data_IF_800380841779
#
_entry.id   IF_800380841779
#
_cell.length_a   1.000
_cell.length_b   1.000
_cell.length_c   1.000
_cell.angle_alpha   90.00
_cell.angle_beta   90.00
_cell.angle_gamma   90.00
#
_symmetry.space_group_name_H-M   'P 1'
#
loop_
_entity.id
_entity.type
_entity.pdbx_description
1 polymer ?
#
# COMPACT_ATOMS: atom_id res chain seq x y z
N UNK A 1 -25.37 22.88 20.19
CA UNK A 1 -24.16 22.86 19.12
C UNK A 1 -23.90 21.56 18.57
N UNK A 2 -23.78 21.44 17.77
CA UNK A 2 -24.13 20.25 17.22
C UNK A 2 -23.05 20.29 16.25
N UNK A 3 -21.91 19.43 16.49
CA UNK A 3 -20.62 18.99 15.80
C UNK A 3 -20.53 17.69 14.11
N UNK A 4 -21.04 18.28 12.99
CA UNK A 4 -21.54 17.68 12.11
C UNK A 4 -20.18 17.69 11.65
N UNK A 5 -19.13 15.98 11.98
CA UNK A 5 -18.12 16.16 11.22
C UNK A 5 -18.12 15.80 9.94
N UNK A 6 -17.83 16.61 8.59
CA UNK A 6 -17.76 16.26 7.67
C UNK A 6 -16.70 15.35 7.62
N UNK A 7 -17.43 13.89 7.17
CA UNK A 7 -15.80 13.11 7.27
C UNK A 7 -16.19 13.33 5.03
N UNK A 8 -14.88 13.88 4.87
CA UNK A 8 -14.34 13.24 3.49
C UNK A 8 -14.92 12.25 3.07
N UNK A 9 -16.37 12.19 1.97
CA UNK A 9 -16.03 10.36 1.15
C UNK A 9 -15.28 10.39 0.26
N UNK A 10 -13.42 10.14 0.42
CA UNK A 10 -13.16 9.73 -0.97
C UNK A 10 -13.77 8.85 -1.68
N UNK A 11 -14.00 9.36 -2.96
CA UNK A 11 -14.39 8.42 -3.46
C UNK A 11 -13.37 7.05 -3.49
N UNK A 12 -14.31 6.12 -3.62
CA UNK A 12 -13.82 4.54 -3.48
C UNK A 12 -13.42 4.06 -5.03
N UNK A 13 -11.99 4.08 -4.54
CA UNK A 13 -11.25 3.72 -6.19
C UNK A 13 -11.98 2.55 -6.30
N UNK A 14 -12.76 2.14 -7.37
CA UNK A 14 -13.59 1.03 -7.57
C UNK A 14 -13.00 -0.23 -7.90
N UNK A 15 -11.87 -0.42 -8.83
CA UNK A 15 -10.72 -0.50 -8.41
C UNK A 15 -10.04 -1.98 -7.39
N UNK A 16 -10.21 -0.74 -6.38
CA UNK A 16 -9.65 -1.52 -5.06
C UNK A 16 -10.94 -2.48 -4.53
N UNK A 17 -11.91 -2.14 -4.61
CA UNK A 17 -12.92 -3.18 -4.55
C UNK A 17 -12.33 -4.69 -4.82
N UNK A 18 -11.69 -4.81 -5.92
CA UNK A 18 -11.26 -5.66 -6.68
C UNK A 18 -10.31 -6.46 -6.25
N UNK A 19 -9.20 -5.49 -6.17
CA UNK A 19 -8.43 -5.70 -5.00
C UNK A 19 -8.59 -6.26 -3.70
N UNK A 20 -9.51 -6.08 -3.08
CA UNK A 20 -10.03 -6.53 -1.60
C UNK A 20 -10.63 -7.72 -1.77
N UNK A 21 -11.05 -8.15 -2.83
CA UNK A 21 -11.72 -9.81 -3.19
C UNK A 21 -11.23 -10.30 -3.59
N UNK A 22 -9.27 -10.16 -4.10
CA UNK A 22 -8.60 -10.73 -5.28
C UNK A 22 -8.86 -12.12 -5.12
N UNK A 23 -8.65 -12.66 -4.00
CA UNK A 23 -7.95 -14.07 -3.41
C UNK A 23 -10.00 -14.79 -3.56
N UNK A 24 -10.89 -13.93 -3.40
CA UNK A 24 -12.21 -14.62 -3.40
C UNK A 24 -12.98 -14.55 -4.48
N UNK A 25 -12.50 -13.57 -5.65
CA UNK A 25 -12.57 -13.61 -7.21
C UNK A 25 -11.74 -14.93 -7.94
N UNK A 26 -10.95 -14.87 -7.21
CA UNK A 26 -9.83 -16.43 -8.02
C UNK A 26 -10.16 -17.37 -7.82
N UNK A 27 -10.92 -17.77 -7.14
CA UNK A 27 -11.46 -18.72 -6.19
C UNK A 27 -12.53 -19.12 -6.81
N UNK A 28 -13.17 -17.79 -7.18
CA UNK A 28 -15.04 -18.32 -7.12
C UNK A 28 -15.09 -18.70 -8.56
N UNK A 29 -14.27 -17.74 -9.68
CA UNK A 29 -14.82 -17.43 -11.15
C UNK A 29 -13.99 -18.33 -12.08
N UNK A 30 -14.68 -18.64 -12.92
CA UNK A 30 -14.35 -19.60 -13.57
C UNK A 30 -14.00 -18.92 -15.10
N UNK A 31 -12.49 -19.22 -15.52
CA UNK A 31 -12.05 -17.89 -16.77
C UNK A 31 -12.83 -18.74 -17.93
N UNK A 32 -13.22 -19.60 -18.45
CA UNK A 32 -13.50 -19.87 -19.67
C UNK A 32 -15.36 -19.24 -19.75
N UNK A 33 -15.61 -19.29 -18.64
CA UNK A 33 -17.31 -18.77 -18.90
C UNK A 33 -17.29 -17.30 -18.60
N UNK A 34 -16.02 -16.50 -17.73
CA UNK A 34 -15.87 -14.93 -18.19
C UNK A 34 -15.13 -14.44 -19.74
N UNK A 35 -14.37 -15.39 -20.18
CA UNK A 35 -13.75 -14.81 -21.07
C UNK A 35 -14.57 -14.52 -22.69
N UNK A 36 -15.88 -15.18 -22.39
CA UNK A 36 -16.63 -15.12 -23.71
C UNK A 36 -17.45 -12.84 -23.47
N UNK A 37 -17.48 -12.69 -22.51
CA UNK A 37 -18.29 -11.87 -22.17
C UNK A 37 -16.83 -10.66 -21.82
N UNK A 38 -15.92 -11.12 -21.30
CA UNK A 38 -14.57 -10.31 -21.18
C UNK A 38 -14.09 -9.79 -22.34
N UNK A 39 -14.14 -10.82 -23.30
CA UNK A 39 -13.67 -10.04 -24.77
C UNK A 39 -14.22 -9.15 -25.44
N UNK A 40 -15.80 -8.65 -25.07
CA UNK A 40 -15.98 -7.96 -25.66
C UNK A 40 -16.23 -6.38 -25.08
N UNK A 41 -15.88 -6.23 -23.42
CA UNK A 41 -15.81 -5.40 -23.01
C UNK A 41 -14.70 -4.77 -22.17
N UNK A 42 -13.46 -5.50 -21.63
CA UNK A 42 -12.43 -5.53 -20.78
C UNK A 42 -11.47 -5.70 -21.56
N UNK A 43 -11.33 -7.17 -22.54
CA UNK A 43 -10.23 -8.16 -22.75
C UNK A 43 -9.96 -7.88 -24.69
N UNK A 44 -8.77 -7.33 -24.51
CA UNK A 44 -8.39 -7.03 -26.33
C UNK A 44 -8.13 -8.80 -26.86
N UNK A 45 -7.80 -8.55 -28.29
CA UNK A 45 -7.28 -10.01 -28.59
C UNK A 45 -5.96 -10.42 -28.03
N UNK A 46 -5.21 -9.85 -28.14
CA UNK A 46 -3.68 -10.56 -27.80
C UNK A 46 -3.53 -10.82 -26.11
N UNK A 47 -4.57 -9.74 -25.61
CA UNK A 47 -4.56 -10.18 -23.70
C UNK A 47 -5.61 -11.64 -23.69
N UNK A 48 -7.11 -11.92 -24.51
CA UNK A 48 -7.20 -12.96 -24.41
C UNK A 48 -6.19 -14.51 -24.78
N UNK A 49 -5.61 -14.39 -25.95
CA UNK A 49 -4.94 -15.23 -26.36
C UNK A 49 -3.84 -15.37 -25.36
N UNK A 50 -3.00 -14.71 -24.79
CA UNK A 50 -2.46 -14.84 -23.32
C UNK A 50 -2.60 -15.55 -22.61
N UNK A 51 -4.01 -15.21 -22.39
CA UNK A 51 -4.65 -15.86 -20.88
C UNK A 51 -5.44 -17.49 -21.41
N UNK A 52 -5.66 -17.52 -22.77
CA UNK A 52 -6.13 -19.07 -23.02
C UNK A 52 -5.12 -20.13 -23.48
N UNK A 53 -3.63 -19.67 -23.40
CA UNK A 53 -2.58 -20.34 -23.16
C UNK A 53 -1.57 -20.40 -21.98
N UNK A 54 -2.14 -19.92 -20.98
CA UNK A 54 -1.89 -20.52 -19.93
C UNK A 54 -2.50 -22.04 -19.30
N UNK A 55 -1.59 -22.53 -18.81
CA UNK A 55 -2.10 -24.01 -17.95
C UNK A 55 -2.93 -23.69 -16.49
N UNK A 56 -4.18 -23.66 -16.42
CA UNK A 56 -4.83 -24.16 -15.40
C UNK A 56 -5.81 -23.03 -14.50
N UNK A 57 -6.80 -23.40 -14.50
CA UNK A 57 -7.94 -22.20 -13.87
C UNK A 57 -7.42 -21.05 -12.95
N UNK A 58 -6.71 -21.64 -12.07
CA UNK A 58 -5.89 -20.25 -11.11
C UNK A 58 -5.37 -19.15 -11.71
N UNK A 59 -4.69 -19.80 -12.87
CA UNK A 59 -3.29 -19.17 -13.45
C UNK A 59 -4.13 -18.23 -14.14
N UNK A 60 -4.70 -18.50 -15.38
CA UNK A 60 -5.66 -17.88 -15.89
C UNK A 60 -6.72 -16.80 -15.33
N UNK A 61 -7.09 -16.98 -14.18
CA UNK A 61 -7.91 -16.08 -13.46
C UNK A 61 -6.56 -14.98 -12.79
N UNK A 62 -6.13 -15.21 -11.97
CA UNK A 62 -4.80 -14.62 -11.55
C UNK A 62 -4.17 -13.63 -12.86
N UNK A 63 -3.67 -14.40 -13.88
CA UNK A 63 -3.71 -13.26 -15.38
C UNK A 63 -4.54 -12.48 -15.87
N UNK A 64 -5.77 -12.79 -15.72
CA UNK A 64 -6.88 -11.71 -15.97
C UNK A 64 -7.31 -10.66 -15.06
N UNK A 65 -7.10 -11.09 -13.78
CA UNK A 65 -7.17 -9.97 -13.26
C UNK A 65 -5.95 -9.17 -13.10
N UNK A 66 -5.19 -9.58 -13.40
CA UNK A 66 -3.94 -8.69 -13.36
C UNK A 66 -3.89 -7.45 -13.98
N UNK A 67 -4.14 -8.03 -15.77
CA UNK A 67 -4.81 -7.04 -16.69
C UNK A 67 -6.06 -6.17 -16.43
N UNK A 68 -6.67 -6.39 -16.00
CA UNK A 68 -8.16 -5.91 -15.18
C UNK A 68 -7.12 -4.93 -14.36
N UNK A 69 -6.67 -4.71 -13.20
CA UNK A 69 -5.80 -3.96 -12.59
C UNK A 69 -4.71 -2.89 -13.12
N UNK A 70 -4.49 -3.32 -14.31
CA UNK A 70 -3.38 -2.66 -15.24
C UNK A 70 -4.20 -1.73 -16.11
N UNK A 71 -5.25 -1.42 -16.27
CA UNK A 71 -6.32 -1.18 -16.80
C UNK A 71 -6.51 0.45 -16.10
N UNK A 72 -6.15 1.80 -16.62
CA UNK A 72 -6.86 2.84 -15.99
C UNK A 72 -7.91 3.94 -16.55
N UNK A 73 -8.82 3.07 -16.86
CA UNK A 73 -10.03 3.43 -17.20
C UNK A 73 -11.28 3.64 -16.08
N UNK A 74 -12.03 4.41 -16.16
CA UNK A 74 -13.02 4.22 -14.99
C UNK A 74 -13.89 2.90 -14.88
N UNK A 75 -14.24 2.51 -16.32
CA UNK A 75 -15.65 1.77 -16.51
C UNK A 75 -15.11 0.75 -16.53
N UNK A 76 -13.80 0.25 -16.24
CA UNK A 76 -13.40 -1.00 -16.48
C UNK A 76 -14.39 -1.58 -15.02
N UNK A 77 -14.13 -1.25 -14.06
CA UNK A 77 -14.96 -2.06 -13.11
C UNK A 77 -16.48 -2.19 -13.37
N UNK A 78 -17.18 -1.06 -14.04
CA UNK A 78 -18.35 -1.33 -14.65
C UNK A 78 -18.69 -2.50 -15.29
N UNK A 79 -17.98 -2.28 -16.48
CA UNK A 79 -18.03 -3.74 -17.79
C UNK A 79 -17.63 -5.03 -16.91
N UNK A 80 -16.53 -4.84 -16.10
CA UNK A 80 -16.37 -6.25 -14.96
C UNK A 80 -17.91 -6.72 -13.99
N UNK A 81 -18.71 -6.05 -13.57
CA UNK A 81 -19.76 -6.38 -12.30
C UNK A 81 -21.08 -6.71 -13.92
N UNK A 82 -20.80 -5.95 -14.89
CA UNK A 82 -21.86 -6.42 -16.10
C UNK A 82 -21.18 -7.95 -16.74
N UNK A 83 -20.20 -8.33 -16.94
CA UNK A 83 -19.68 -9.47 -17.33
C UNK A 83 -20.17 -10.05 -16.08
N UNK A 84 -19.76 -10.37 -15.09
CA UNK A 84 -20.18 -11.43 -13.88
C UNK A 84 -21.63 -11.21 -14.03
N UNK A 85 -22.69 -10.61 -14.25
CA UNK A 85 -23.85 -10.20 -14.50
C UNK A 85 -24.49 -11.03 -15.50
N UNK A 86 -24.00 -10.70 -17.00
CA UNK A 86 -23.90 -11.96 -17.96
C UNK A 86 -23.62 -13.60 -17.74
N UNK A 87 -22.44 -13.41 -16.74
CA UNK A 87 -22.29 -15.17 -16.65
C UNK A 87 -23.04 -15.72 -15.42
N UNK A 88 -23.86 -14.75 -14.95
CA UNK A 88 -24.48 -15.50 -13.92
C UNK A 88 -24.02 -15.55 -12.60
N UNK A 89 -23.44 -14.69 -12.51
CA UNK A 89 -22.43 -15.12 -10.89
C UNK A 89 -22.88 -13.66 -10.03
N UNK A 90 -24.28 -13.88 -10.18
CA UNK A 90 -25.17 -12.82 -9.28
C UNK A 90 -24.54 -12.74 -8.03
N UNK A 91 -24.04 -14.17 -6.92
CA UNK A 91 -23.54 -13.90 -5.73
C UNK A 91 -22.36 -13.26 -5.47
N UNK A 92 -21.31 -13.57 -6.66
CA UNK A 92 -19.89 -12.59 -6.65
C UNK A 92 -20.26 -11.12 -6.67
N UNK A 93 -21.13 -10.58 -7.95
CA UNK A 93 -21.85 -9.56 -7.95
C UNK A 93 -22.31 -8.87 -6.39
N UNK A 94 -22.87 -9.57 -5.97
CA UNK A 94 -23.41 -9.38 -4.39
C UNK A 94 -22.77 -8.44 -3.12
N UNK A 95 -21.57 -9.30 -3.43
CA UNK A 95 -20.38 -9.40 -2.78
C UNK A 95 -19.47 -8.21 -2.85
N UNK A 96 -19.29 -7.75 -3.93
CA UNK A 96 -18.82 -7.10 -4.46
C UNK A 96 -19.07 -5.34 -4.19
N UNK A 97 -20.96 -5.78 -4.37
CA UNK A 97 -21.44 -4.32 -4.25
C UNK A 97 -21.33 -4.01 -2.68
N UNK A 98 -21.55 -5.11 -2.10
CA UNK A 98 -21.70 -4.93 -0.31
C UNK A 98 -20.71 -4.92 -0.02
N UNK A 99 -19.21 -4.62 -0.73
CA UNK A 99 -17.91 -4.27 -0.16
C UNK A 99 -17.72 -2.69 -0.04
N UNK A 100 -18.48 -2.57 -1.00
CA UNK A 100 -19.01 -1.04 -1.23
C UNK A 100 -19.47 -0.02 -0.35
N UNK A 101 -20.42 -0.83 0.52
CA UNK A 101 -21.70 -0.41 1.82
C UNK A 101 -20.78 -0.85 2.73
N UNK A 102 -19.77 -1.87 2.92
CA UNK A 102 -19.21 -2.04 4.10
C UNK A 102 -18.41 -0.77 3.99
N UNK A 103 -18.96 0.22 4.87
CA UNK A 103 -17.85 1.69 5.59
C UNK A 103 -16.24 1.06 5.87
N UNK A 104 -15.22 1.93 5.82
CA UNK A 104 -14.03 1.95 5.73
C UNK A 104 -13.35 1.36 7.15
N UNK A 105 -13.19 0.26 7.23
CA UNK A 105 -13.00 -0.31 9.14
C UNK A 105 -12.32 -1.63 8.20
N UNK A 106 -11.06 -0.90 7.70
CA UNK A 106 -9.87 -2.13 7.47
C UNK A 106 -8.78 -1.16 7.44
N UNK A 107 -8.68 0.55 7.73
CA UNK A 107 -8.27 0.89 7.91
C UNK A 107 -7.06 0.72 9.42
N UNK A 108 -7.72 0.23 10.26
CA UNK A 108 -7.24 -0.23 11.79
C UNK A 108 -5.95 -1.32 11.60
N UNK A 109 -5.93 -2.28 10.97
CA UNK A 109 -4.16 -2.72 10.93
C UNK A 109 -3.01 -2.28 10.45
N UNK A 110 -3.63 -1.63 9.01
CA UNK A 110 -2.59 -0.83 8.64
C UNK A 110 -1.70 0.16 9.16
N UNK A 111 -3.06 1.23 9.87
CA UNK A 111 -2.64 2.41 10.85
C UNK A 111 -1.89 2.04 12.33
N UNK A 112 -2.16 0.46 12.27
CA UNK A 112 -1.63 0.08 13.92
C UNK A 112 0.25 0.01 13.38
N UNK A 113 0.23 -1.05 12.24
CA UNK A 113 1.74 -1.14 11.86
C UNK A 113 1.99 -0.05 11.64
N UNK A 114 1.58 0.95 10.96
CA UNK A 114 2.59 2.26 10.93
C UNK A 114 2.93 3.03 11.97
N UNK A 115 1.54 2.98 13.08
CA UNK A 115 1.97 3.85 14.52
C UNK A 115 3.29 2.91 15.17
N UNK A 116 3.37 1.67 14.72
CA UNK A 116 4.48 0.77 15.40
C UNK A 116 5.98 1.15 14.38
N UNK A 117 5.70 1.54 13.42
CA UNK A 117 6.73 1.83 12.70
C UNK A 117 7.46 3.41 12.92
N UNK A 118 6.23 4.13 13.04
CA UNK A 118 6.23 5.89 13.56
C UNK A 118 6.71 5.78 14.68
N UNK A 119 6.90 4.69 15.88
CA UNK A 119 7.45 5.05 17.49
C UNK A 119 8.56 4.38 16.84
N UNK A 120 8.95 3.31 16.22
CA UNK A 120 10.61 2.87 16.36
C UNK A 120 11.34 3.98 15.61
N UNK A 121 10.75 5.21 14.94
CA UNK A 121 11.77 5.98 14.16
C UNK A 121 11.60 6.58 15.01
N UNK A 122 10.36 7.18 16.01
CA UNK A 122 10.80 8.51 17.11
C UNK A 122 11.80 7.74 17.63
N UNK A 123 12.31 6.68 18.25
CA UNK A 123 13.01 6.14 19.59
C UNK A 123 14.57 5.96 18.73
N UNK A 124 14.81 6.02 17.26
CA UNK A 124 16.20 6.20 16.51
C UNK A 124 16.33 7.57 16.56
N UNK A 125 15.49 8.28 16.01
CA UNK A 125 15.67 9.62 15.95
C UNK A 125 16.69 9.97 17.58
N UNK A 126 15.95 9.79 18.63
CA UNK A 126 16.46 10.29 19.99
C UNK A 126 17.26 9.65 20.08
N UNK A 127 17.77 8.42 19.70
CA UNK A 127 18.93 7.78 20.13
C UNK A 127 20.17 8.69 19.42
N UNK A 128 19.81 8.55 18.03
CA UNK A 128 20.84 9.68 17.08
C UNK A 128 21.29 10.77 17.98
N UNK A 129 20.46 11.34 18.31
CA UNK A 129 20.75 13.10 19.03
C UNK A 129 20.96 12.61 20.27
N UNK A 130 21.09 11.54 21.06
CA UNK A 130 21.80 11.38 22.06
C UNK A 130 23.34 11.01 21.71
N UNK A 131 23.25 10.17 20.87
CA UNK A 131 24.96 9.92 20.58
C UNK A 131 25.79 11.29 19.65
N UNK A 132 24.89 12.37 19.37
CA UNK A 132 25.57 13.53 18.58
C UNK A 132 25.71 14.21 19.80
N UNK A 133 24.85 13.89 21.34
CA UNK A 133 25.38 15.14 22.00
C UNK A 133 26.65 14.41 23.06
N UNK A 134 26.94 13.27 22.48
CA UNK A 134 28.32 12.81 23.54
C UNK A 134 29.37 13.12 22.99
N UNK A 135 28.75 12.98 21.20
CA UNK A 135 30.09 13.53 20.43
C UNK A 135 30.64 14.96 20.60
N UNK A 136 29.71 16.26 20.82
CA UNK A 136 29.80 17.09 21.56
C UNK A 136 30.65 17.09 22.55
N UNK A 137 30.50 16.90 23.70
CA UNK A 137 30.93 16.72 24.58
C UNK A 137 32.85 16.18 24.78
N UNK A 138 32.70 15.22 24.05
CA UNK A 138 33.95 14.58 23.80
C UNK A 138 35.06 15.61 22.91
N UNK A 139 34.09 16.28 22.25
CA UNK A 139 35.17 17.35 21.57
C UNK A 139 35.55 18.38 22.42
N UNK A 140 34.62 19.07 22.89
CA UNK A 140 34.94 19.59 24.04
C UNK A 140 35.87 19.81 25.25
N UNK A 141 35.90 18.42 25.55
CA UNK A 141 36.76 18.02 26.33
C UNK A 141 38.21 18.12 26.02
N UNK A 142 38.29 17.66 24.84
CA UNK A 142 39.68 17.46 23.62
C UNK A 142 40.23 18.78 23.76
N UNK A 143 38.96 19.42 23.63
CA UNK A 143 39.59 21.65 23.46
C UNK A 143 40.37 21.92 25.02
N UNK A 144 39.15 21.85 25.66
CA UNK A 144 39.87 22.13 27.10
C UNK A 144 41.38 21.39 27.82
N UNK A 145 41.41 20.17 26.65
CA UNK A 145 42.73 19.34 27.60
C UNK A 145 44.08 20.08 26.60
N UNK A 146 43.27 20.96 25.70
CA UNK A 146 44.70 20.94 24.55
C UNK A 146 45.26 22.55 25.12
N UNK A 147 43.81 23.18 25.29
CA UNK A 147 44.21 24.94 25.97
C UNK A 147 45.31 24.43 27.51
N UNK A 148 44.88 23.63 28.54
CA UNK A 148 45.54 23.53 29.56
C UNK A 148 46.96 23.06 29.21
N UNK A 149 47.28 22.12 28.09
CA UNK A 149 48.38 21.88 28.10
C UNK A 149 48.88 22.91 27.32
N UNK A 150 48.42 23.98 26.52
CA UNK A 150 49.34 25.45 25.40
C UNK A 150 49.81 26.24 26.92
N UNK A 151 48.95 26.26 27.73
CA UNK A 151 48.68 26.95 29.04
C UNK A 151 50.45 26.42 30.01
N UNK A 152 49.93 25.51 30.06
CA UNK A 152 51.48 24.86 31.02
C UNK A 152 52.65 24.82 30.43
N UNK A 153 52.91 24.80 28.67
CA UNK A 153 53.91 25.51 27.92
C UNK A 153 53.80 26.61 27.88
N UNK A 154 53.17 27.58 27.82
CA UNK A 154 53.34 29.16 27.85
C UNK A 154 53.88 28.99 29.25
N UNK A 155 53.63 28.54 30.47
CA UNK A 155 54.43 29.21 31.46
C UNK A 155 55.88 28.70 31.80
N UNK A 156 56.24 27.84 31.17
CA UNK A 156 57.63 27.27 30.69
C UNK A 156 58.50 27.90 30.29
N UNK A 157 58.34 28.67 29.63
CA UNK A 157 59.21 29.41 28.76
C UNK A 157 59.44 31.29 28.74
N UNK A 158 58.87 31.79 29.98
CA UNK A 158 59.60 32.80 30.42
C UNK A 158 59.91 33.23 31.39
N UNK A 159 61.53 31.90 31.12
CA UNK A 159 62.61 32.16 31.92
C UNK A 159 64.06 33.05 31.47
#
# INVERSE_FOLDING_TARGET
MESTSYQKKYPVNNLDILRRNHSYLVRELTPSILMVNMSELILNKTEKDEIDNLEGRREKMEKMMEIIYSKNEDDVYINFVECLKKSKYDNVVSKLQSTNISSPCRGHRDIEMLKADVKTLQHDVVKLQQQQQQQQRQQQQKQLKLQQMESKLSKRGSI
#
